data_IF_748148485648
#
_entry.id   IF_748148485648
#
_cell.length_a   1.000
_cell.length_b   1.000
_cell.length_c   1.000
_cell.angle_alpha   90.00
_cell.angle_beta   90.00
_cell.angle_gamma   90.00
#
_symmetry.space_group_name_H-M   'P 1'
#
loop_
_entity.id
_entity.type
_entity.pdbx_description
1 polymer ?
#
# COMPACT_ATOMS: atom_id res chain seq x y z
N UNK A 1 -16.09 -18.76 -15.20
CA UNK A 1 -14.90 -18.33 -15.25
C UNK A 1 -14.22 -17.29 -14.64
N UNK A 2 -15.23 -16.32 -14.66
CA UNK A 2 -14.30 -14.69 -14.18
C UNK A 2 -13.89 -15.07 -12.61
N UNK A 3 -15.12 -15.85 -11.53
CA UNK A 3 -14.44 -16.26 -10.06
C UNK A 3 -13.03 -17.25 -10.10
N UNK A 4 -13.15 -18.21 -11.48
CA UNK A 4 -12.13 -19.48 -11.40
C UNK A 4 -10.76 -18.48 -11.84
N UNK A 5 -10.92 -17.23 -12.80
CA UNK A 5 -9.96 -16.06 -13.22
C UNK A 5 -9.27 -15.95 -11.93
N UNK A 6 -10.20 -15.18 -11.11
CA UNK A 6 -9.79 -13.90 -9.94
C UNK A 6 -9.26 -15.59 -8.88
N UNK A 7 -9.58 -16.43 -8.59
CA UNK A 7 -8.84 -17.82 -7.62
C UNK A 7 -7.31 -17.96 -8.33
N UNK A 8 -7.45 -18.30 -9.92
CA UNK A 8 -6.02 -18.12 -10.40
C UNK A 8 -5.28 -17.31 -9.62
N UNK A 9 -5.43 -16.23 -10.32
CA UNK A 9 -4.81 -15.07 -9.85
C UNK A 9 -4.22 -14.56 -8.85
N UNK A 10 -5.16 -14.67 -7.64
CA UNK A 10 -4.92 -14.57 -6.04
C UNK A 10 -3.88 -15.63 -5.88
N UNK A 11 -4.01 -17.26 -6.42
CA UNK A 11 -3.48 -18.43 -5.69
C UNK A 11 -2.46 -18.13 -6.57
N UNK A 12 -1.67 -17.84 -7.62
CA UNK A 12 -0.63 -17.75 -8.13
C UNK A 12 0.31 -16.13 -7.42
N UNK A 13 -0.32 -15.61 -6.78
CA UNK A 13 0.25 -14.44 -6.31
C UNK A 13 0.14 -14.69 -4.75
N UNK A 14 -0.29 -16.21 -4.16
CA UNK A 14 -0.02 -16.16 -2.79
C UNK A 14 1.40 -17.07 -2.86
N UNK A 15 1.20 -18.50 -4.12
CA UNK A 15 2.58 -19.14 -4.27
C UNK A 15 3.78 -18.10 -4.63
N UNK A 16 4.09 -16.97 -5.36
CA UNK A 16 4.98 -16.35 -5.71
C UNK A 16 5.24 -15.75 -4.60
N UNK A 17 4.70 -15.22 -3.10
CA UNK A 17 4.80 -14.81 -1.86
C UNK A 17 5.89 -15.61 -0.56
N UNK A 18 5.25 -16.56 -1.33
CA UNK A 18 5.55 -18.24 -0.42
C UNK A 18 6.76 -18.40 -0.70
N UNK A 19 7.34 -18.05 -2.14
CA UNK A 19 8.64 -18.29 -2.98
C UNK A 19 9.98 -17.46 -2.51
N UNK A 20 8.93 -16.05 -2.20
CA UNK A 20 9.63 -14.88 -1.85
C UNK A 20 9.99 -15.25 -0.46
N UNK A 21 9.84 -15.71 0.40
CA UNK A 21 9.55 -16.13 1.82
C UNK A 21 10.81 -17.54 1.31
N UNK A 22 10.48 -18.40 1.08
CA UNK A 22 11.87 -19.27 1.05
C UNK A 22 13.27 -18.79 0.64
N UNK A 23 13.15 -17.72 -0.35
CA UNK A 23 14.20 -16.96 -0.34
C UNK A 23 14.93 -15.96 0.30
N UNK A 24 14.05 -15.58 1.21
CA UNK A 24 14.07 -14.49 1.68
C UNK A 24 15.66 -14.75 3.01
N UNK A 25 16.70 -14.29 2.92
CA UNK A 25 17.50 -14.65 3.93
C UNK A 25 17.61 -13.72 5.49
N UNK A 26 16.86 -14.70 6.05
CA UNK A 26 16.96 -13.56 7.71
C UNK A 26 17.79 -13.13 8.42
N UNK A 27 19.02 -13.59 8.21
CA UNK A 27 20.40 -12.95 8.52
C UNK A 27 20.79 -11.79 8.13
N UNK A 28 19.87 -11.53 6.99
CA UNK A 28 20.35 -9.88 5.96
C UNK A 28 19.42 -8.76 6.61
N UNK A 29 19.43 -8.06 7.57
CA UNK A 29 18.84 -6.83 8.01
C UNK A 29 18.39 -6.13 6.66
N UNK A 30 19.09 -5.67 5.64
CA UNK A 30 18.35 -4.94 4.69
C UNK A 30 17.65 -5.19 3.64
N UNK A 31 17.13 -4.80 2.81
CA UNK A 31 16.17 -4.85 2.02
C UNK A 31 16.69 -5.66 0.75
N UNK A 32 15.85 -6.49 0.63
CA UNK A 32 15.97 -7.73 -0.68
C UNK A 32 14.57 -7.80 -1.46
N UNK A 33 15.04 -8.13 -2.75
CA UNK A 33 14.78 -8.37 -4.17
C UNK A 33 14.30 -6.89 -4.44
N UNK A 34 14.97 -6.06 -4.03
CA UNK A 34 14.86 -4.39 -5.20
C UNK A 34 14.75 -4.15 -6.23
N UNK A 35 13.39 -3.93 -6.72
CA UNK A 35 13.52 -3.32 -8.35
C UNK A 35 13.44 -1.97 -8.57
N UNK A 36 14.71 -1.50 -8.63
CA UNK A 36 14.48 0.23 -9.09
C UNK A 36 13.75 0.78 -10.55
N UNK A 37 13.42 1.80 -11.30
CA UNK A 37 13.33 2.51 -12.01
C UNK A 37 12.82 4.01 -11.93
N UNK A 38 13.36 4.59 -12.77
CA UNK A 38 13.01 6.39 -12.82
C UNK A 38 11.99 6.36 -13.49
N UNK A 39 10.92 7.03 -12.63
CA UNK A 39 9.67 7.12 -13.06
C UNK A 39 9.43 8.57 -13.39
N UNK A 40 9.88 10.06 -12.47
CA UNK A 40 9.22 11.14 -12.43
C UNK A 40 10.82 11.90 -12.15
N UNK A 41 11.77 11.91 -13.00
CA UNK A 41 13.03 12.34 -12.71
C UNK A 41 12.97 14.01 -12.25
N UNK A 42 12.01 14.84 -13.09
CA UNK A 42 11.77 16.00 -12.03
C UNK A 42 11.61 16.80 -10.75
N UNK A 43 11.22 15.51 -9.94
CA UNK A 43 10.77 15.52 -8.77
C UNK A 43 11.61 14.71 -7.72
N UNK A 44 12.43 13.76 -8.44
CA UNK A 44 13.07 12.36 -7.85
C UNK A 44 12.51 11.16 -7.14
N UNK A 45 10.99 11.11 -8.36
CA UNK A 45 9.89 10.51 -7.84
C UNK A 45 10.36 9.02 -8.49
N UNK A 46 10.87 7.64 -7.42
CA UNK A 46 11.42 6.51 -8.43
C UNK A 46 10.44 5.42 -8.15
N UNK A 47 10.09 4.24 -9.02
CA UNK A 47 9.46 3.27 -8.99
C UNK A 47 10.22 2.49 -8.28
N UNK A 48 10.38 2.02 -6.97
CA UNK A 48 11.09 1.40 -6.23
C UNK A 48 10.35 0.36 -5.06
N UNK A 49 10.58 -0.78 -5.26
CA UNK A 49 9.88 -1.80 -5.27
C UNK A 49 11.08 -2.68 -4.22
N UNK A 50 10.45 -3.29 -3.02
CA UNK A 50 11.83 -3.57 -2.39
C UNK A 50 10.79 -4.44 -0.80
N UNK A 51 11.36 -5.58 -0.29
CA UNK A 51 11.09 -6.58 1.03
C UNK A 51 11.91 -6.18 1.99
N UNK A 52 11.68 -6.49 3.08
CA UNK A 52 11.83 -6.23 4.29
C UNK A 52 11.67 -7.02 5.34
N UNK A 53 12.27 -7.65 6.16
CA UNK A 53 11.55 -8.44 7.27
C UNK A 53 10.22 -8.13 7.94
N UNK A 54 9.98 -6.93 8.20
CA UNK A 54 7.95 -6.54 7.82
C UNK A 54 7.25 -6.63 7.20
N UNK A 55 7.87 -6.30 5.95
CA UNK A 55 6.82 -5.99 4.85
C UNK A 55 6.57 -7.35 4.21
N UNK A 56 7.33 -8.27 3.83
CA UNK A 56 7.24 -9.65 3.55
C UNK A 56 6.06 -10.31 4.28
N UNK A 57 5.97 -10.57 6.20
CA UNK A 57 4.78 -11.14 6.22
C UNK A 57 3.66 -10.70 5.92
N UNK A 58 3.46 -9.20 5.71
CA UNK A 58 2.30 -8.44 5.35
C UNK A 58 1.99 -8.66 3.99
N UNK A 59 2.98 -9.18 3.10
CA UNK A 59 2.36 -9.51 2.04
C UNK A 59 2.04 -10.82 1.76
N UNK A 60 2.43 -11.48 2.78
CA UNK A 60 2.29 -12.89 2.75
C UNK A 60 0.55 -13.09 3.33
N UNK A 61 0.38 -12.30 4.36
CA UNK A 61 -1.11 -12.15 4.81
C UNK A 61 -1.98 -11.89 3.89
N UNK A 62 -1.57 -10.53 3.67
CA UNK A 62 -2.69 -9.77 2.14
C UNK A 62 -2.76 -10.73 1.26
N UNK A 63 -2.16 -11.30 0.62
CA UNK A 63 -2.45 -12.52 0.04
C UNK A 63 -3.11 -13.93 0.23
N UNK A 64 -2.46 -14.24 1.28
CA UNK A 64 -3.75 -15.67 1.63
C UNK A 64 -5.08 -14.70 2.12
N UNK A 65 -5.26 -13.90 2.42
CA UNK A 65 -6.78 -13.30 2.96
C UNK A 65 -7.05 -12.46 1.93
N UNK A 66 -6.70 -12.46 0.24
CA UNK A 66 -7.12 -12.15 -0.79
C UNK A 66 -7.71 -13.17 -1.62
N UNK A 67 -6.91 -14.27 -1.07
CA UNK A 67 -7.09 -15.78 -1.79
C UNK A 67 -7.91 -16.22 -1.25
N UNK A 68 -8.52 -16.55 0.10
CA UNK A 68 -9.63 -16.77 1.37
C UNK A 68 -10.68 -15.74 0.55
N UNK A 69 -10.76 -14.51 0.62
CA UNK A 69 -11.67 -13.49 0.64
C UNK A 69 -12.29 -13.95 -0.83
N UNK A 70 -11.83 -14.29 -2.00
CA UNK A 70 -12.54 -14.98 -3.15
C UNK A 70 -13.26 -16.09 -2.88
N UNK A 71 -13.07 -17.31 -1.82
CA UNK A 71 -13.98 -18.27 -1.86
C UNK A 71 -15.07 -17.75 -0.81
N UNK A 72 -14.74 -17.07 -0.16
CA UNK A 72 -15.70 -16.56 0.51
C UNK A 72 -17.09 -15.99 -0.23
N UNK A 73 -16.54 -14.68 -1.31
CA UNK A 73 -17.19 -14.23 -2.31
C UNK A 73 -17.66 -15.26 -3.37
N UNK A 74 -17.93 -16.47 -3.43
CA UNK A 74 -17.62 -17.30 -4.24
C UNK A 74 -19.81 -17.05 -4.71
N UNK A 75 -20.17 -16.75 -3.62
CA UNK A 75 -21.84 -16.92 -3.40
C UNK A 75 -22.06 -15.68 -4.24
N UNK A 76 -21.60 -14.56 -4.53
CA UNK A 76 -22.17 -13.38 -4.78
C UNK A 76 -22.14 -13.59 -6.55
N UNK A 77 -23.78 -13.20 -6.80
CA UNK A 77 -24.40 -13.37 -8.04
C UNK A 77 -24.36 -11.62 -8.55
N UNK A 78 -24.76 -10.52 -7.62
CA UNK A 78 -25.14 -9.19 -8.14
C UNK A 78 -23.66 -8.49 -8.77
N UNK A 79 -23.80 -8.14 -10.19
CA UNK A 79 -23.11 -7.35 -10.84
C UNK A 79 -21.46 -8.41 -10.63
N UNK A 80 -21.12 -9.44 -10.59
CA UNK A 80 -19.83 -10.52 -10.33
C UNK A 80 -18.58 -9.76 -11.20
N UNK A 81 -18.92 -9.47 -12.21
CA UNK A 81 -17.57 -9.06 -13.00
C UNK A 81 -17.13 -7.93 -12.36
N UNK A 82 -18.00 -6.48 -11.82
CA UNK A 82 -17.34 -5.27 -10.81
C UNK A 82 -16.62 -5.66 -9.86
N UNK A 83 -17.57 -6.69 -9.20
CA UNK A 83 -16.74 -7.07 -7.71
C UNK A 83 -15.40 -8.10 -7.95
N UNK A 84 -15.51 -8.68 -8.82
CA UNK A 84 -14.06 -9.41 -8.38
C UNK A 84 -12.93 -8.49 -9.68
N UNK A 85 -13.19 -7.62 -10.14
CA UNK A 85 -12.24 -6.57 -10.87
C UNK A 85 -11.68 -5.86 -9.73
N UNK A 86 -12.88 -5.30 -8.96
CA UNK A 86 -12.35 -4.28 -8.00
C UNK A 86 -11.75 -4.77 -6.86
N UNK A 87 -12.22 -6.19 -6.37
CA UNK A 87 -11.62 -6.67 -5.55
C UNK A 87 -9.98 -6.92 -6.04
N UNK A 88 -9.51 -7.35 -7.24
CA UNK A 88 -8.19 -7.54 -7.58
C UNK A 88 -7.43 -5.92 -7.68
N UNK A 89 -8.08 -5.24 -7.78
CA UNK A 89 -7.78 -4.00 -7.80
C UNK A 89 -7.84 -3.24 -6.82
N UNK A 90 -8.06 -4.31 -5.58
CA UNK A 90 -7.56 -3.67 -3.97
C UNK A 90 -6.65 -4.40 -3.73
N UNK A 91 -6.42 -5.61 -4.20
CA UNK A 91 -5.51 -6.46 -3.50
C UNK A 91 -3.92 -5.66 -4.26
N UNK A 92 -4.49 -5.49 -5.66
CA UNK A 92 -3.12 -4.51 -6.05
C UNK A 92 -2.34 -3.92 -5.64
N UNK A 93 -3.59 -3.28 -4.78
CA UNK A 93 -3.08 -1.82 -3.86
C UNK A 93 -2.37 -2.08 -2.94
N UNK A 94 -3.11 -3.01 -2.03
CA UNK A 94 -2.94 -3.43 -1.15
C UNK A 94 -1.22 -3.78 -0.91
N UNK A 95 -0.95 -5.02 -1.25
CA UNK A 95 0.38 -5.64 -2.07
C UNK A 95 1.32 -3.90 -2.85
N UNK A 96 0.98 -3.27 -3.32
CA UNK A 96 2.10 -2.17 -3.36
C UNK A 96 2.13 -1.45 -2.62
N UNK A 97 1.14 -1.30 -1.35
CA UNK A 97 1.44 -0.45 -0.34
C UNK A 97 2.93 -0.98 0.80
N UNK A 98 2.59 -2.88 0.90
CA UNK A 98 3.33 -3.07 1.36
C UNK A 98 4.90 -3.45 0.54
N UNK A 99 4.93 -3.26 -0.71
CA UNK A 99 6.39 -3.44 -1.43
C UNK A 99 7.04 -2.04 -1.63
N UNK A 100 6.11 -0.99 -1.79
CA UNK A 100 6.46 0.38 -2.11
C UNK A 100 7.46 0.58 -1.24
N UNK A 101 9.06 1.03 -1.87
CA UNK A 101 9.90 1.80 -1.18
C UNK A 101 10.53 3.59 -1.14
N UNK A 102 9.43 3.75 -1.92
CA UNK A 102 9.28 5.14 -2.45
C UNK A 102 7.94 5.86 -1.57
N UNK A 103 7.62 6.71 -0.76
CA UNK A 103 6.89 7.27 -0.35
C UNK A 103 5.65 8.18 -1.05
N UNK A 104 6.06 8.41 -2.38
CA UNK A 104 5.49 8.82 -3.43
C UNK A 104 4.04 7.82 -4.09
N UNK A 105 5.17 6.95 -4.31
CA UNK A 105 4.68 5.34 -4.58
C UNK A 105 3.85 4.99 -3.55
N UNK A 106 4.12 4.67 -2.65
CA UNK A 106 3.06 4.28 -1.90
C UNK A 106 1.78 5.02 -1.34
N UNK A 107 1.99 6.28 -1.49
CA UNK A 107 1.20 7.26 -1.47
C UNK A 107 -0.11 6.69 -2.57
N UNK A 108 0.60 6.68 -3.72
CA UNK A 108 -0.48 6.58 -4.99
C UNK A 108 -1.12 4.62 -4.78
N UNK A 109 -0.30 3.82 -4.43
CA UNK A 109 -0.45 2.94 -3.89
C UNK A 109 -2.13 2.73 -2.68
N UNK A 110 -1.45 3.71 -1.64
CA UNK A 110 -3.20 3.73 -0.77
C UNK A 110 -4.09 3.99 -1.32
N UNK A 111 -3.90 5.52 -2.13
CA UNK A 111 -5.05 6.05 -2.96
C UNK A 111 -6.04 5.06 -3.90
N UNK A 112 -5.36 4.41 -4.36
CA UNK A 112 -5.62 3.33 -5.54
C UNK A 112 -6.24 2.64 -4.81
N UNK A 113 -6.15 2.06 -3.27
CA UNK A 113 -7.31 1.09 -2.72
C UNK A 113 -8.54 1.65 -2.37
N UNK A 114 -8.50 3.00 -2.03
CA UNK A 114 -9.95 3.68 -1.57
C UNK A 114 -10.85 3.03 -2.57
N UNK A 115 -10.75 3.75 -3.68
CA UNK A 115 -11.91 3.59 -4.58
C UNK A 115 -12.18 2.04 -4.76
N UNK A 116 -11.48 1.20 -4.87
CA UNK A 116 -12.15 -0.25 -5.05
C UNK A 116 -13.03 -0.54 -3.47
N UNK A 117 -12.54 0.02 -2.71
CA UNK A 117 -13.16 -0.57 -1.00
C UNK A 117 -14.48 0.50 -1.12
N UNK A 118 -14.80 2.14 -1.41
CA UNK A 118 -15.71 2.82 -1.50
C UNK A 118 -17.27 2.37 -2.63
N UNK A 119 -16.59 1.67 -3.68
CA UNK A 119 -17.49 0.22 -4.77
C UNK A 119 -17.75 -0.59 -3.87
N UNK A 120 -17.10 -1.34 -3.52
CA UNK A 120 -16.95 -2.39 -2.69
C UNK A 120 -18.23 -2.36 -1.50
N UNK A 121 -18.05 -1.65 -0.32
CA UNK A 121 -18.54 -1.57 0.54
C UNK A 121 -20.48 -1.10 -0.14
N UNK A 122 -20.39 -0.05 -1.37
CA UNK A 122 -21.69 0.62 -2.11
C UNK A 122 -22.17 -0.18 -2.38
N UNK A 123 -22.10 -0.96 -3.22
CA UNK A 123 -22.98 -1.72 -3.85
C UNK A 123 -23.16 -3.37 -3.38
N UNK A 124 -22.42 -3.78 -2.68
CA UNK A 124 -22.24 -4.76 -1.64
C UNK A 124 -22.74 -5.12 -0.38
N UNK A 125 -22.46 -4.16 -0.30
CA UNK A 125 -22.49 -3.88 1.73
C UNK A 125 -24.10 -3.98 2.16
N UNK A 126 -24.38 -3.81 3.32
CA UNK A 126 -25.66 -3.84 4.29
C UNK A 126 -26.53 -2.62 3.76
N UNK A 127 -27.75 -3.10 4.85
CA UNK A 127 -28.60 -2.04 4.47
C UNK A 127 -28.26 -0.28 4.42
N UNK A 128 -27.10 0.22 5.33
CA UNK A 128 -27.04 1.54 5.23
C UNK A 128 -25.54 1.84 4.08
N UNK A 129 -25.76 0.67 3.19
CA UNK A 129 -24.30 0.84 2.59
C UNK A 129 -24.03 1.91 1.80
N UNK A 130 -24.44 2.79 1.76
CA UNK A 130 -24.26 4.06 0.69
C UNK A 130 -23.75 5.43 2.11
N UNK A 131 -24.58 5.45 3.04
CA UNK A 131 -23.90 6.27 4.33
C UNK A 131 -22.61 5.54 4.42
N UNK A 132 -22.58 4.22 4.73
CA UNK A 132 -21.45 3.71 5.13
C UNK A 132 -20.07 4.00 4.41
N UNK A 133 -19.78 3.74 2.73
CA UNK A 133 -19.29 3.98 1.81
C UNK A 133 -19.16 5.42 1.92
N UNK A 134 -19.76 6.56 1.44
CA UNK A 134 -19.55 7.88 1.83
C UNK A 134 -18.61 8.49 3.03
N UNK A 135 -19.07 8.17 4.62
CA UNK A 135 -18.04 7.89 5.84
C UNK A 135 -17.28 7.71 5.78
N UNK A 136 -17.06 6.14 5.06
CA UNK A 136 -15.63 5.60 4.72
C UNK A 136 -14.74 6.56 4.23
N UNK A 137 -15.23 6.96 2.98
CA UNK A 137 -14.23 7.58 1.96
C UNK A 137 -14.07 9.17 2.10
N UNK A 138 -14.48 10.18 3.05
CA UNK A 138 -14.09 10.97 3.67
C UNK A 138 -13.38 10.75 4.77
N UNK A 139 -13.94 9.96 5.63
CA UNK A 139 -13.02 10.11 6.54
C UNK A 139 -11.32 9.44 6.44
N UNK A 140 -11.12 8.58 5.66
CA UNK A 140 -10.32 8.04 5.05
C UNK A 140 -9.31 9.10 4.27
N UNK A 141 -9.81 9.82 3.09
CA UNK A 141 -9.19 10.66 2.30
C UNK A 141 -9.25 11.92 3.09
N UNK A 142 -9.64 12.26 4.42
CA UNK A 142 -8.87 13.47 4.66
C UNK A 142 -7.46 12.73 6.06
N UNK A 143 -7.77 11.51 6.40
CA UNK A 143 -6.41 11.26 6.53
C UNK A 143 -5.46 11.14 5.63
N UNK A 144 -5.71 10.62 4.86
CA UNK A 144 -4.48 10.90 3.89
C UNK A 144 -3.79 11.62 3.29
N UNK A 145 -4.86 12.27 2.98
CA UNK A 145 -4.67 13.95 3.08
C UNK A 145 -3.31 14.62 4.19
N UNK A 146 -3.72 13.76 5.11
CA UNK A 146 -2.62 14.86 6.29
C UNK A 146 -1.21 14.07 6.33
N UNK A 147 -1.77 12.69 5.87
CA UNK A 147 -0.51 11.98 5.37
C UNK A 147 0.38 12.74 4.31
N UNK A 148 -0.46 13.39 3.49
CA UNK A 148 0.16 13.58 1.80
C UNK A 148 0.97 14.96 2.53
N UNK A 149 0.28 15.69 3.53
CA UNK A 149 1.09 17.24 3.84
C UNK A 149 2.43 16.28 4.49
N UNK A 150 2.41 15.21 5.41
CA UNK A 150 3.59 15.32 6.14
C UNK A 150 4.87 14.50 5.30
N UNK A 151 3.79 13.70 3.95
CA UNK A 151 5.57 13.31 3.11
C UNK A 151 5.64 14.58 2.18
N UNK A 152 5.36 15.06 2.25
CA UNK A 152 5.91 16.56 1.52
C UNK A 152 7.11 17.69 2.42
N UNK A 153 6.43 17.17 3.58
CA UNK A 153 6.93 18.12 4.61
C UNK A 153 8.58 17.58 4.97
N UNK A 154 8.25 16.04 4.89
CA UNK A 154 9.96 15.36 4.68
C UNK A 154 10.58 15.65 3.23
N UNK A 155 9.72 15.59 2.55
CA UNK A 155 10.30 15.44 0.81
C UNK A 155 10.92 17.04 1.04
N UNK A 156 10.31 17.89 1.66
CA UNK A 156 11.34 19.48 1.40
C UNK A 156 12.28 19.76 2.19
N UNK A 157 12.14 19.26 3.44
CA UNK A 157 12.67 19.05 4.87
C UNK A 157 14.46 18.21 4.47
N UNK A 158 14.19 17.20 3.61
CA UNK A 158 15.65 16.26 3.57
C UNK A 158 15.73 15.99 2.41
N UNK A 159 16.19 16.93 1.41
CA UNK A 159 16.63 16.94 0.67
C UNK A 159 16.28 16.91 -0.73
N UNK A 160 14.75 16.81 -0.93
CA UNK A 160 13.89 16.38 -2.11
C UNK A 160 13.89 15.06 -2.58
N UNK A 161 14.09 14.35 -1.73
CA UNK A 161 13.55 12.55 -2.24
C UNK A 161 12.66 12.14 -1.57
N UNK A 162 12.05 11.18 -1.91
CA UNK A 162 10.87 10.39 -1.39
C UNK A 162 11.15 9.10 -1.11
N UNK A 163 12.27 8.20 -1.36
CA UNK A 163 12.76 7.28 -1.16
C UNK A 163 13.30 7.03 0.43
N UNK A 164 12.48 6.38 0.65
CA UNK A 164 12.35 5.95 2.39
C UNK A 164 13.89 5.60 2.25
N UNK A 165 14.85 4.82 2.32
CA UNK A 165 16.01 4.13 2.45
C UNK A 165 16.69 5.87 2.57
N UNK A 166 16.99 6.64 1.68
CA UNK A 166 17.71 7.52 2.00
C UNK A 166 16.64 8.79 3.00
N UNK A 167 16.04 9.16 3.34
CA UNK A 167 15.41 9.29 3.96
C UNK A 167 15.64 8.88 6.00
N UNK A 168 15.30 7.40 5.71
CA UNK A 168 16.11 7.22 7.00
C UNK A 168 16.72 7.47 7.71
N UNK A 169 17.74 7.89 6.46
CA UNK A 169 19.65 8.09 7.23
C UNK A 169 19.77 9.50 7.09
N UNK A 170 19.02 10.47 6.19
CA UNK A 170 19.14 11.81 6.47
C UNK A 170 18.23 12.50 7.49
N UNK A 171 16.89 12.30 7.57
CA UNK A 171 15.81 12.90 8.29
C UNK A 171 16.44 13.23 9.81
N UNK A 172 17.26 12.24 10.20
CA UNK A 172 17.13 12.22 11.78
C UNK A 172 18.34 13.37 12.23
N UNK A 173 19.26 14.17 10.93
CA UNK A 173 19.95 15.49 11.02
C UNK A 173 19.36 16.58 10.28
N UNK A 174 18.57 16.07 9.44
CA UNK A 174 17.45 17.35 8.82
C UNK A 174 16.37 18.02 9.89
N UNK A 175 15.99 17.09 10.56
CA UNK A 175 14.58 17.67 11.56
C UNK A 175 15.84 17.82 13.28
N UNK A 176 16.72 18.04 13.25
CA UNK A 176 17.38 18.14 14.38
C UNK A 176 17.08 20.03 14.31
N UNK A 177 16.20 20.71 15.69
CA UNK A 177 16.24 21.99 15.83
C UNK A 177 15.03 22.34 15.11
N UNK A 178 14.15 21.13 14.26
CA UNK A 178 13.24 21.50 13.89
C UNK A 178 11.52 21.64 14.62
N UNK A 179 11.30 22.72 15.13
CA UNK A 179 9.95 22.86 16.29
C UNK A 179 8.73 23.05 15.44
N UNK A 180 7.88 21.87 15.65
CA UNK A 180 6.56 22.30 15.23
C UNK A 180 5.87 22.55 16.52
N UNK A 181 4.97 23.49 16.53
CA UNK A 181 4.00 24.62 17.46
C UNK A 181 5.15 23.87 19.32
N UNK A 182 6.21 24.64 18.90
CA UNK A 182 6.97 24.73 20.27
C UNK A 182 7.84 23.17 20.35
N UNK A 183 6.78 21.95 20.43
CA UNK A 183 7.87 20.74 20.37
C UNK A 183 8.30 20.16 19.21
N UNK A 184 9.71 19.77 19.75
CA UNK A 184 11.20 19.24 18.77
C UNK A 184 10.22 17.76 18.09
N UNK A 185 10.51 18.08 16.78
CA UNK A 185 10.21 17.37 15.60
C UNK A 185 10.89 16.04 16.03
N UNK A 186 12.30 15.48 17.06
CA UNK A 186 12.79 14.47 17.53
C UNK A 186 13.30 14.99 18.78
N UNK A 187 12.44 14.04 19.77
CA UNK A 187 12.68 13.90 21.37
C UNK A 187 14.04 12.77 21.16
N UNK A 188 15.50 13.52 21.22
CA UNK A 188 16.44 12.66 21.62
C UNK A 188 16.16 11.81 22.69
#
# INVERSE_FOLDING_TARGET
LIKITAAVATGLQLLLTLVLWQNYDAGNGGMQFTVRGEWIPSFNISYILGVDGLSLPMAILTALLCFIGIFVSWNINKAVKGYFALFLLLDTGIMGVFLSMDFFLFYIFWEVMLLPMYFLIGMWGGPQREYAAIKFFLYTLFGSVLMLVGILGLYFTCGNTFDIQVLKQVAPEALQGVTWWGMSAIKV
#
